data_IF_248361626375
#
_entry.id   IF_248361626375
#
_cell.length_a   1.000
_cell.length_b   1.000
_cell.length_c   1.000
_cell.angle_alpha   90.00
_cell.angle_beta   90.00
_cell.angle_gamma   90.00
#
_symmetry.space_group_name_H-M   'P 1'
#
loop_
_entity.id
_entity.type
_entity.pdbx_description
1 polymer ?
#
# COMPACT_ATOMS: atom_id res chain seq x y z
N UNK A 1 68.77 -42.00 18.09
CA UNK A 1 67.93 -42.33 17.48
C UNK A 1 66.53 -41.28 18.52
N UNK A 2 66.37 -42.11 19.55
CA UNK A 2 65.22 -41.61 20.43
C UNK A 2 65.25 -40.08 20.26
N UNK A 3 66.36 -38.79 20.47
CA UNK A 3 65.72 -37.14 20.05
C UNK A 3 65.61 -36.98 18.74
N UNK A 4 65.60 -37.81 17.73
CA UNK A 4 65.42 -37.64 16.35
C UNK A 4 63.26 -37.67 16.03
N UNK A 5 63.22 -39.43 16.83
CA UNK A 5 61.89 -39.30 17.05
C UNK A 5 61.10 -38.27 17.83
N UNK A 6 61.41 -37.53 18.79
CA UNK A 6 60.75 -36.89 19.01
C UNK A 6 60.65 -35.63 18.66
N UNK A 7 61.42 -34.75 18.03
CA UNK A 7 61.68 -33.95 17.01
C UNK A 7 60.20 -34.42 15.87
N UNK A 8 60.45 -35.42 15.40
CA UNK A 8 59.36 -35.66 14.50
C UNK A 8 58.29 -35.75 14.92
N UNK A 9 58.12 -36.28 15.66
CA UNK A 9 56.70 -36.08 16.97
C UNK A 9 56.26 -34.82 16.91
N UNK A 10 56.84 -33.73 17.46
CA UNK A 10 57.47 -32.49 17.67
C UNK A 10 56.45 -31.43 16.57
N UNK A 11 57.04 -31.74 15.48
CA UNK A 11 56.40 -31.35 13.79
C UNK A 11 55.41 -32.14 13.34
N UNK A 12 55.14 -33.46 13.55
CA UNK A 12 54.03 -33.61 13.63
C UNK A 12 52.63 -33.31 14.28
N UNK A 13 52.69 -32.78 15.49
CA UNK A 13 51.56 -32.20 16.48
C UNK A 13 51.96 -30.48 16.18
N UNK A 14 53.24 -29.65 15.41
CA UNK A 14 52.77 -28.75 14.91
C UNK A 14 51.84 -28.25 13.56
N UNK A 15 51.80 -29.61 12.36
CA UNK A 15 51.18 -29.81 11.29
C UNK A 15 49.88 -29.97 11.37
N UNK A 16 49.90 -30.62 12.59
CA UNK A 16 48.15 -30.81 13.26
C UNK A 16 47.72 -29.61 13.48
N UNK A 17 47.87 -28.83 13.84
CA UNK A 17 47.61 -27.60 14.81
C UNK A 17 47.74 -26.21 13.57
N UNK A 18 47.80 -26.72 12.55
CA UNK A 18 47.69 -25.83 10.79
C UNK A 18 46.43 -26.33 10.37
N UNK A 19 45.77 -27.38 10.85
CA UNK A 19 44.30 -27.22 10.49
C UNK A 19 43.57 -26.19 10.75
N UNK A 20 43.03 -25.37 10.26
CA UNK A 20 42.46 -24.11 10.16
C UNK A 20 41.14 -24.40 10.39
N UNK A 21 40.66 -24.67 11.30
CA UNK A 21 39.41 -24.99 11.64
C UNK A 21 39.05 -24.14 11.26
N UNK A 22 37.69 -24.05 10.01
CA UNK A 22 37.20 -23.73 9.80
C UNK A 22 35.59 -24.08 10.74
N UNK A 23 35.73 -23.14 11.33
CA UNK A 23 34.35 -23.48 12.73
C UNK A 23 33.11 -23.12 11.66
N UNK A 24 32.20 -24.13 11.23
CA UNK A 24 31.11 -23.93 10.47
C UNK A 24 30.03 -23.54 11.67
N UNK A 25 28.68 -22.78 11.17
CA UNK A 25 28.21 -22.18 12.24
C UNK A 25 27.27 -23.20 13.16
N UNK A 26 27.13 -23.24 14.34
CA UNK A 26 26.29 -24.10 14.94
C UNK A 26 24.76 -23.62 14.42
N UNK A 27 23.91 -24.75 14.34
CA UNK A 27 22.65 -24.11 14.34
C UNK A 27 21.97 -23.13 14.98
N UNK A 28 22.57 -23.49 16.43
CA UNK A 28 21.96 -22.44 17.59
C UNK A 28 22.71 -20.99 17.00
N UNK A 29 23.58 -20.55 16.27
CA UNK A 29 24.48 -19.11 15.90
C UNK A 29 23.58 -19.06 14.81
N UNK A 30 23.11 -20.10 13.61
CA UNK A 30 22.25 -19.60 12.54
C UNK A 30 20.83 -19.04 13.18
N UNK A 31 20.56 -19.98 13.79
CA UNK A 31 18.86 -19.45 14.44
C UNK A 31 18.70 -18.29 14.82
N UNK A 32 20.18 -17.90 16.05
CA UNK A 32 19.67 -16.67 16.66
C UNK A 32 19.88 -15.70 15.42
N UNK A 33 21.04 -15.82 14.34
CA UNK A 33 21.16 -14.98 13.72
C UNK A 33 20.13 -14.13 12.47
N UNK A 34 18.99 -15.81 12.41
CA UNK A 34 17.95 -15.57 11.83
C UNK A 34 16.95 -14.77 12.42
N UNK A 35 16.71 -15.08 13.63
CA UNK A 35 15.29 -14.30 15.01
C UNK A 35 16.14 -12.86 14.25
N UNK A 36 17.48 -12.28 14.66
CA UNK A 36 17.84 -10.81 14.60
C UNK A 36 17.47 -10.52 13.07
N UNK A 37 17.68 -11.30 12.19
CA UNK A 37 17.52 -10.74 10.31
C UNK A 37 16.21 -10.92 10.52
N UNK A 38 14.95 -11.66 10.95
CA UNK A 38 13.49 -11.09 11.46
C UNK A 38 13.20 -9.82 12.04
N UNK A 39 14.11 -9.07 12.41
CA UNK A 39 13.82 -8.00 13.17
C UNK A 39 13.82 -6.50 12.47
N UNK A 40 14.75 -7.08 11.63
CA UNK A 40 14.95 -6.01 10.32
C UNK A 40 13.75 -5.25 10.15
N UNK A 41 13.36 -4.10 10.13
CA UNK A 41 12.83 -2.92 9.52
C UNK A 41 13.28 -2.18 8.09
N UNK A 42 12.23 -2.09 6.76
CA UNK A 42 13.00 -1.27 5.75
C UNK A 42 11.88 -0.06 5.84
N UNK A 43 12.15 0.75 5.35
CA UNK A 43 11.86 2.01 5.16
C UNK A 43 12.17 2.60 3.91
N UNK A 44 11.34 3.58 2.89
CA UNK A 44 11.60 4.12 1.92
C UNK A 44 11.03 5.66 1.69
N UNK A 45 11.96 6.20 0.95
CA UNK A 45 11.68 7.53 1.18
C UNK A 45 12.07 7.82 -0.67
N UNK A 46 10.52 8.32 -1.16
CA UNK A 46 10.80 8.61 -2.70
C UNK A 46 11.60 9.93 -2.98
N UNK A 47 12.57 10.09 -3.86
CA UNK A 47 13.41 10.96 -4.42
C UNK A 47 13.38 12.10 -5.16
N UNK A 48 11.98 12.21 -5.62
CA UNK A 48 11.66 13.55 -6.19
C UNK A 48 11.46 12.99 -7.59
N UNK A 49 11.11 14.00 -8.69
CA UNK A 49 11.25 13.73 -9.99
C UNK A 49 13.08 14.87 -9.67
N UNK A 50 13.62 14.25 -10.30
CA UNK A 50 15.07 14.49 -11.08
C UNK A 50 15.23 14.40 -12.65
N UNK A 51 16.15 15.16 -12.78
CA UNK A 51 17.00 14.72 -14.80
C UNK A 51 18.02 13.77 -14.84
N UNK A 52 17.79 13.00 -15.15
CA UNK A 52 19.31 12.01 -15.68
C UNK A 52 20.22 13.12 -16.83
N UNK A 53 21.28 12.29 -17.22
CA UNK A 53 22.26 13.21 -17.70
C UNK A 53 21.94 13.47 -19.10
N UNK A 54 20.95 12.86 -19.54
CA UNK A 54 20.15 12.95 -21.04
C UNK A 54 18.75 13.33 -21.14
N UNK A 55 18.62 14.42 -19.80
CA UNK A 55 17.51 14.85 -19.52
C UNK A 55 16.27 14.70 -19.46
N UNK A 56 16.55 13.22 -19.35
CA UNK A 56 14.96 12.50 -18.94
C UNK A 56 14.10 13.04 -17.68
N UNK A 57 13.54 12.89 -17.59
CA UNK A 57 12.54 13.07 -16.12
C UNK A 57 12.70 11.65 -15.34
N UNK A 58 13.34 11.44 -14.33
CA UNK A 58 13.53 10.18 -13.32
C UNK A 58 13.18 10.76 -12.59
N UNK A 59 11.82 9.72 -12.02
CA UNK A 59 10.88 10.25 -11.02
C UNK A 59 10.50 8.64 -9.85
N UNK A 60 11.11 7.69 -10.66
CA UNK A 60 10.71 6.67 -10.09
C UNK A 60 11.78 5.89 -9.27
N UNK A 61 12.31 6.75 -8.73
CA UNK A 61 13.82 6.54 -7.89
C UNK A 61 13.41 6.75 -6.15
N UNK A 62 13.49 5.79 -5.25
CA UNK A 62 13.71 5.50 -3.71
C UNK A 62 15.10 5.51 -3.01
N UNK A 63 15.38 5.86 -2.08
CA UNK A 63 16.18 5.39 -0.75
C UNK A 63 15.42 4.41 0.04
N UNK A 64 15.99 3.61 0.24
CA UNK A 64 15.81 2.47 1.32
C UNK A 64 16.14 2.65 2.64
N UNK A 65 15.71 2.07 3.73
CA UNK A 65 16.85 2.11 4.81
C UNK A 65 16.52 1.00 5.61
N UNK A 66 17.13 -0.04 5.56
CA UNK A 66 17.11 -1.10 6.76
C UNK A 66 17.60 -0.70 8.03
N UNK A 67 17.22 -0.82 8.85
CA UNK A 67 16.96 -0.48 10.36
C UNK A 67 17.30 -2.00 11.10
N UNK A 68 18.59 -2.05 12.02
CA UNK A 68 18.27 -2.86 12.87
C UNK A 68 18.91 -4.18 12.50
N UNK A 69 19.48 -3.70 11.78
CA UNK A 69 20.76 -4.82 11.04
C UNK A 69 22.48 -4.73 12.16
N UNK A 70 22.74 -5.87 12.08
CA UNK A 70 24.18 -5.56 12.70
C UNK A 70 25.57 -6.18 12.08
N UNK A 71 26.72 -5.79 12.29
CA UNK A 71 27.74 -5.72 11.56
C UNK A 71 28.06 -6.92 10.83
N UNK A 72 27.54 -7.96 11.57
CA UNK A 72 27.95 -9.66 11.16
C UNK A 72 26.83 -9.22 9.87
N UNK A 73 25.29 -8.57 9.86
CA UNK A 73 24.93 -8.87 8.50
C UNK A 73 24.96 -8.00 6.90
N UNK A 74 25.05 -8.52 5.83
CA UNK A 74 24.59 -7.42 4.92
C UNK A 74 23.08 -8.61 3.82
N UNK A 75 22.91 -6.99 3.26
CA UNK A 75 22.38 -7.09 2.43
C UNK A 75 22.87 -7.24 0.75
N UNK A 76 22.12 -8.00 -0.05
CA UNK A 76 22.29 -8.26 -1.47
C UNK A 76 20.66 -8.67 -2.06
N UNK A 77 21.08 -8.25 -3.46
CA UNK A 77 19.83 -8.85 -3.85
C UNK A 77 20.56 -9.61 -5.36
N UNK A 78 20.82 -10.97 -4.54
CA UNK A 78 20.85 -12.20 -5.96
C UNK A 78 20.54 -11.91 -7.20
N UNK A 79 19.85 -11.66 -7.71
CA UNK A 79 19.47 -11.61 -9.48
C UNK A 79 20.54 -10.57 -9.71
N UNK A 80 20.72 -9.50 -9.18
CA UNK A 80 21.77 -8.46 -9.84
C UNK A 80 22.98 -8.40 -9.66
N UNK A 81 23.39 -9.57 -8.38
CA UNK A 81 24.77 -9.54 -7.44
C UNK A 81 24.94 -8.23 -6.77
N UNK A 82 24.34 -7.58 -6.40
CA UNK A 82 24.51 -5.94 -6.20
C UNK A 82 24.42 -6.73 -4.40
N UNK A 83 25.39 -5.92 -3.53
CA UNK A 83 25.57 -5.82 -2.50
C UNK A 83 26.31 -4.90 -1.56
N UNK A 84 25.09 -4.61 -0.35
CA UNK A 84 25.90 -3.61 0.58
C UNK A 84 26.15 -3.95 1.94
N UNK A 85 27.60 -3.81 2.17
CA UNK A 85 28.20 -4.00 3.63
C UNK A 85 28.76 -3.45 4.54
N UNK A 86 28.54 -1.87 4.31
CA UNK A 86 28.19 -1.06 5.01
C UNK A 86 27.12 -0.36 6.00
N UNK A 87 27.45 -1.34 7.21
CA UNK A 87 26.49 -0.65 8.46
C UNK A 87 26.61 0.17 9.04
N UNK A 88 25.67 1.34 8.87
CA UNK A 88 26.40 2.55 9.99
C UNK A 88 25.41 3.04 11.26
N UNK A 89 25.36 2.95 12.30
CA UNK A 89 24.44 3.08 13.30
C UNK A 89 23.15 2.30 13.17
N UNK A 90 23.85 0.84 12.94
CA UNK A 90 22.87 -0.36 12.53
C UNK A 90 21.85 -0.03 11.48
N UNK A 91 21.79 0.48 10.25
CA UNK A 91 21.41 0.02 9.08
C UNK A 91 22.22 0.25 7.84
N UNK A 92 21.62 -0.30 7.17
CA UNK A 92 21.94 0.75 5.77
C UNK A 92 21.22 1.08 4.90
N UNK A 93 21.53 1.80 4.14
CA UNK A 93 20.78 2.65 2.69
C UNK A 93 21.67 2.50 1.89
N UNK A 94 20.22 2.37 0.82
CA UNK A 94 20.48 1.99 -0.75
C UNK A 94 19.92 3.01 -1.67
N UNK A 95 20.66 3.80 -1.87
CA UNK A 95 20.01 5.04 -2.83
C UNK A 95 19.63 4.85 -4.21
N UNK A 96 18.73 5.40 -4.97
CA UNK A 96 18.64 5.22 -6.46
C UNK A 96 18.17 3.76 -6.70
N UNK A 97 17.38 3.24 -6.26
CA UNK A 97 16.49 2.16 -6.71
C UNK A 97 15.46 2.44 -7.04
N UNK A 98 14.91 1.71 -7.86
CA UNK A 98 13.69 1.82 -8.94
C UNK A 98 12.41 1.33 -8.24
N UNK A 99 11.40 1.76 -8.50
CA UNK A 99 10.12 1.28 -8.75
C UNK A 99 9.94 0.02 -8.65
N UNK A 100 9.23 -1.52 -8.28
CA UNK A 100 8.95 -2.68 -8.14
C UNK A 100 8.73 -3.12 -7.00
N UNK A 101 9.27 -4.34 -6.90
CA UNK A 101 9.13 -5.87 -6.70
C UNK A 101 10.70 -6.33 -6.46
N UNK A 102 11.50 -6.16 -5.44
CA UNK A 102 12.40 -6.48 -4.26
C UNK A 102 12.18 -7.89 -4.12
N UNK A 103 12.97 -8.81 -4.14
CA UNK A 103 13.48 -9.91 -2.72
C UNK A 103 15.24 -9.53 -2.37
N UNK A 104 15.39 -8.57 -1.22
CA UNK A 104 16.81 -8.46 -0.56
C UNK A 104 16.81 -9.57 0.38
N UNK A 105 17.76 -10.58 -0.01
CA UNK A 105 18.60 -11.60 0.83
C UNK A 105 19.84 -11.11 2.14
N UNK A 106 19.30 -11.50 3.38
CA UNK A 106 20.30 -11.27 4.51
C UNK A 106 21.14 -12.20 4.72
N UNK A 107 22.35 -12.01 4.54
CA UNK A 107 23.48 -13.15 4.76
C UNK A 107 24.33 -12.02 5.82
N UNK A 108 24.85 -13.60 6.48
CA UNK A 108 25.69 -13.21 7.78
C UNK A 108 27.38 -13.01 7.10
N UNK A 109 28.33 -12.44 7.56
CA UNK A 109 29.29 -12.30 7.73
C UNK A 109 30.51 -13.83 8.03
N UNK A 110 30.36 -13.95 9.37
CA UNK A 110 30.04 -15.14 10.28
C UNK A 110 30.60 -16.24 9.71
N UNK A 111 28.90 -16.86 9.40
CA UNK A 111 28.39 -18.24 9.05
C UNK A 111 28.22 -17.84 7.13
N UNK A 112 28.59 -16.90 6.80
CA UNK A 112 29.23 -17.16 5.24
C UNK A 112 28.00 -17.56 4.58
N UNK A 113 26.48 -17.29 5.12
CA UNK A 113 25.34 -17.72 4.77
C UNK A 113 24.23 -17.19 4.86
N UNK A 114 23.35 -17.40 3.53
CA UNK A 114 22.15 -16.95 3.74
C UNK A 114 20.68 -16.86 5.01
N UNK A 115 20.80 -15.70 5.33
CA UNK A 115 20.07 -15.79 7.00
C UNK A 115 18.67 -15.49 6.83
N UNK A 116 18.36 -14.79 5.93
CA UNK A 116 16.72 -14.63 5.76
C UNK A 116 16.13 -13.89 4.20
N UNK A 117 15.24 -13.05 4.05
CA UNK A 117 14.96 -12.62 2.86
C UNK A 117 13.82 -11.35 3.30
N UNK A 118 13.90 -10.38 3.04
CA UNK A 118 12.99 -9.41 2.91
C UNK A 118 12.75 -8.94 1.85
N UNK A 119 11.42 -9.02 1.63
CA UNK A 119 9.85 -8.76 0.47
C UNK A 119 9.91 -6.66 0.16
N UNK A 120 9.97 -5.88 -0.61
CA UNK A 120 10.17 -5.11 -0.62
C UNK A 120 9.45 -4.70 -1.90
N UNK A 121 8.12 -4.39 -1.96
CA UNK A 121 7.57 -3.46 -3.30
C UNK A 121 7.13 -1.92 -2.47
N UNK A 122 8.11 -1.26 -3.64
CA UNK A 122 7.90 0.14 -4.11
C UNK A 122 7.06 0.74 -4.64
N UNK A 123 6.40 1.27 -4.43
CA UNK A 123 5.12 1.61 -5.53
C UNK A 123 5.71 2.54 -6.02
N UNK A 124 4.57 2.42 -7.53
CA UNK A 124 4.77 3.72 -8.55
C UNK A 124 4.73 4.53 -8.29
N UNK A 125 5.45 5.48 -8.65
CA UNK A 125 5.29 7.30 -8.62
C UNK A 125 4.08 7.79 -9.10
N UNK A 126 3.29 8.67 -8.76
CA UNK A 126 2.93 9.25 -10.00
C UNK A 126 2.92 10.47 -9.94
N UNK A 127 3.43 10.98 -11.69
CA UNK A 127 3.88 11.83 -11.65
C UNK A 127 2.98 12.74 -11.67
N UNK A 128 1.86 12.46 -11.84
CA UNK A 128 0.69 13.66 -11.89
C UNK A 128 0.41 13.74 -10.43
N UNK A 129 0.68 13.45 -9.91
CA UNK A 129 0.89 14.22 -8.53
C UNK A 129 1.43 15.44 -7.65
N UNK A 130 2.57 15.75 -8.92
CA UNK A 130 3.15 16.77 -8.93
C UNK A 130 2.50 18.22 -9.56
N UNK A 131 1.46 17.89 -10.31
CA UNK A 131 1.04 18.48 -11.66
C UNK A 131 -0.21 19.56 -10.82
N UNK A 132 -0.19 20.47 -11.29
CA UNK A 132 -0.76 21.67 -10.57
C UNK A 132 -1.96 21.80 -10.34
N UNK A 133 -2.91 21.36 -11.60
CA UNK A 133 -4.19 20.80 -11.54
C UNK A 133 -4.26 19.85 -10.09
N UNK A 134 -3.82 18.93 -9.71
CA UNK A 134 -3.98 17.95 -8.46
C UNK A 134 -3.90 18.95 -7.04
N UNK A 135 -3.42 20.18 -6.90
CA UNK A 135 -3.31 21.52 -5.95
C UNK A 135 -5.15 21.54 -5.47
N UNK A 136 -5.13 20.95 -4.06
CA UNK A 136 -6.21 21.63 -3.41
C UNK A 136 -7.38 19.98 -3.71
N UNK A 137 -7.12 18.67 -4.57
CA UNK A 137 -7.61 17.66 -4.90
C UNK A 137 -7.41 16.67 -3.64
N UNK A 138 -9.14 16.55 -2.88
CA UNK A 138 -9.07 14.88 -2.50
C UNK A 138 -8.59 14.05 -2.72
N UNK A 139 -7.30 12.96 -2.77
CA UNK A 139 -6.59 11.86 -3.29
C UNK A 139 -7.50 11.19 -3.32
N UNK A 140 -8.60 10.76 -1.96
CA UNK A 140 -9.32 9.51 -2.03
C UNK A 140 -10.12 9.61 -2.47
N UNK A 141 -10.99 10.47 -2.83
CA UNK A 141 -11.70 10.87 -3.85
C UNK A 141 -11.71 10.56 -5.72
N UNK A 142 -10.22 11.37 -5.78
CA UNK A 142 -9.26 11.31 -7.41
C UNK A 142 -8.57 11.05 -7.04
N UNK A 143 -8.57 9.53 -6.83
CA UNK A 143 -7.01 8.42 -6.82
C UNK A 143 -5.59 9.17 -8.12
N UNK A 144 -6.05 9.89 -9.32
CA UNK A 144 -4.97 10.16 -9.90
C UNK A 144 -4.44 10.94 -9.82
N UNK A 145 -4.43 11.86 -8.50
CA UNK A 145 -3.99 12.79 -7.94
C UNK A 145 -2.67 12.03 -6.36
N UNK A 146 -3.26 10.89 -6.33
CA UNK A 146 -2.38 10.18 -5.60
C UNK A 146 -1.21 10.13 -5.52
N UNK A 147 0.12 10.31 -4.90
CA UNK A 147 1.01 10.37 -4.75
C UNK A 147 1.73 8.76 -5.64
N UNK A 148 1.03 8.16 -5.39
CA UNK A 148 1.52 6.34 -5.70
C UNK A 148 0.66 5.68 -6.79
N UNK A 149 0.54 5.98 -7.64
CA UNK A 149 -0.54 4.53 -8.50
C UNK A 149 0.02 3.43 -9.55
N UNK A 150 -0.89 2.32 -9.31
CA UNK A 150 -0.66 1.58 -10.20
C UNK A 150 -0.45 1.29 -11.54
N UNK A 151 -1.49 2.38 -11.91
CA UNK A 151 -1.39 2.46 -13.26
C UNK A 151 -2.04 3.84 -13.58
N UNK A 152 -0.75 3.98 -14.79
CA UNK A 152 -0.92 5.78 -15.31
C UNK A 152 -1.84 5.85 -16.51
N UNK A 153 -2.62 6.60 -16.75
CA UNK A 153 -3.44 6.97 -18.29
C UNK A 153 -2.67 7.76 -19.15
N UNK A 154 -2.83 7.97 -19.79
CA UNK A 154 -2.27 9.26 -20.59
C UNK A 154 -2.47 10.70 -19.86
N UNK A 155 -1.74 11.72 -20.53
CA UNK A 155 -2.32 13.21 -19.87
C UNK A 155 -3.42 13.35 -20.38
N UNK A 156 -3.65 13.23 -21.22
CA UNK A 156 -4.93 13.83 -22.09
C UNK A 156 -6.34 13.10 -21.09
N UNK A 157 -5.88 11.77 -20.90
CA UNK A 157 -7.00 11.06 -19.84
C UNK A 157 -7.02 11.96 -18.78
N UNK A 158 -5.80 12.10 -18.34
CA UNK A 158 -5.62 12.58 -16.87
C UNK A 158 -6.26 13.96 -16.66
N UNK A 159 -6.56 14.71 -17.66
CA UNK A 159 -6.53 16.34 -17.90
C UNK A 159 -8.42 15.97 -17.71
N UNK A 160 -8.70 15.60 -18.45
CA UNK A 160 -10.24 15.35 -18.94
C UNK A 160 -10.62 14.64 -17.55
N UNK A 161 -10.35 13.75 -16.97
CA UNK A 161 -11.06 13.27 -15.84
C UNK A 161 -10.75 14.43 -14.67
N UNK A 162 -9.38 14.80 -14.61
CA UNK A 162 -9.56 16.07 -13.12
C UNK A 162 -10.51 17.15 -13.72
N UNK A 163 -10.64 17.85 -14.83
CA UNK A 163 -11.65 18.79 -14.99
C UNK A 163 -13.63 18.36 -14.66
N UNK A 164 -13.49 17.07 -15.16
CA UNK A 164 -14.74 15.87 -15.20
C UNK A 164 -15.16 16.30 -13.53
N UNK A 165 -14.02 16.42 -12.84
CA UNK A 165 -14.08 15.54 -11.23
C UNK A 165 -14.22 17.27 -10.67
N UNK A 166 -13.88 18.42 -10.94
CA UNK A 166 -13.68 19.72 -10.47
C UNK A 166 -15.14 19.83 -10.94
N UNK A 167 -15.62 20.04 -12.06
CA UNK A 167 -16.84 20.45 -12.17
C UNK A 167 -18.07 19.58 -11.39
N UNK A 168 -17.97 18.45 -11.17
CA UNK A 168 -18.54 17.78 -10.18
C UNK A 168 -18.54 18.67 -8.73
N UNK A 169 -17.12 19.01 -8.42
CA UNK A 169 -17.22 19.76 -7.01
C UNK A 169 -17.58 20.73 -6.82
N UNK A 170 -17.57 21.46 -7.83
CA UNK A 170 -17.85 22.98 -8.55
C UNK A 170 -19.26 23.22 -8.46
N UNK A 171 -20.43 21.52 -8.64
CA UNK A 171 -21.76 22.25 -8.93
C UNK A 171 -22.05 21.08 -7.56
N UNK A 172 -21.27 21.64 -6.28
CA UNK A 172 -22.13 21.22 -5.20
C UNK A 172 -22.47 22.44 -4.76
N UNK A 173 -23.58 23.22 -5.46
CA UNK A 173 -24.25 24.13 -4.33
C UNK A 173 -25.04 23.32 -3.48
N UNK A 174 -24.89 23.91 -2.14
CA UNK A 174 -25.71 24.32 -0.73
C UNK A 174 -26.97 25.55 -1.32
N UNK A 175 -27.91 25.37 -1.75
CA UNK A 175 -28.84 26.38 -2.38
C UNK A 175 -28.31 27.01 -3.92
N UNK A 176 -29.65 27.11 -4.71
CA UNK A 176 -30.17 28.00 -5.58
C UNK A 176 -29.20 28.55 -6.15
N UNK A 177 -28.96 28.00 -7.64
CA UNK A 177 -29.42 28.55 -9.20
C UNK A 177 -29.47 28.18 -10.09
N UNK A 178 -30.37 27.54 -11.08
CA UNK A 178 -30.04 27.05 -12.66
C UNK A 178 -28.99 27.18 -13.31
N UNK A 179 -28.65 26.70 -14.08
CA UNK A 179 -28.83 26.03 -15.36
C UNK A 179 -28.40 25.34 -16.12
N UNK A 180 -29.25 24.09 -16.22
CA UNK A 180 -29.58 23.06 -17.53
C UNK A 180 -28.19 22.81 -17.99
N UNK A 181 -28.09 21.31 -18.55
CA UNK A 181 -28.60 20.19 -19.48
C UNK A 181 -28.68 18.92 -19.12
N UNK A 182 -30.23 19.03 -19.07
CA UNK A 182 -30.68 17.83 -19.14
C UNK A 182 -32.48 17.59 -19.55
N UNK A 183 -32.53 17.90 -21.54
CA UNK A 183 -33.61 18.47 -21.75
C UNK A 183 -34.90 17.45 -21.87
N UNK A 184 -34.50 16.28 -21.63
CA UNK A 184 -35.53 15.05 -21.56
C UNK A 184 -36.03 14.37 -19.88
N UNK A 185 -34.65 14.52 -19.19
CA UNK A 185 -34.96 13.87 -17.76
C UNK A 185 -35.80 15.06 -17.22
N UNK A 186 -35.30 16.61 -17.18
CA UNK A 186 -35.61 17.35 -16.44
C UNK A 186 -37.38 17.50 -16.97
N UNK A 187 -38.02 16.82 -18.22
CA UNK A 187 -39.56 17.45 -18.94
C UNK A 187 -40.08 16.41 -17.98
N UNK A 188 -39.51 14.99 -18.16
CA UNK A 188 -39.87 13.39 -17.34
C UNK A 188 -40.36 13.97 -15.91
N UNK A 189 -39.47 14.16 -15.23
CA UNK A 189 -38.99 14.39 -14.07
C UNK A 189 -40.65 15.89 -13.51
N UNK A 190 -40.82 16.95 -14.33
CA UNK A 190 -41.29 17.97 -14.12
C UNK A 190 -42.92 17.68 -14.61
N UNK A 191 -43.20 16.35 -15.69
CA UNK A 191 -44.63 15.98 -15.60
C UNK A 191 -44.90 14.78 -14.58
N UNK A 192 -43.94 14.28 -14.02
CA UNK A 192 -44.39 13.33 -12.93
C UNK A 192 -44.42 13.95 -11.47
N UNK A 193 -43.92 15.09 -11.05
CA UNK A 193 -43.78 16.05 -9.95
C UNK A 193 -45.38 17.33 -10.32
N UNK A 194 -45.93 17.32 -11.53
CA UNK A 194 -46.96 18.45 -11.71
C UNK A 194 -48.10 17.28 -11.24
N UNK A 195 -48.11 15.76 -11.67
CA UNK A 195 -48.61 15.00 -11.62
C UNK A 195 -49.01 14.99 -9.76
N UNK A 196 -48.03 14.92 -9.50
CA UNK A 196 -48.02 14.57 -7.73
C UNK A 196 -48.45 16.06 -6.85
N UNK A 197 -48.20 16.65 -7.55
CA UNK A 197 -48.94 18.03 -7.28
C UNK A 197 -49.99 18.69 -7.05
N UNK A 198 -51.13 18.19 -8.42
CA UNK A 198 -52.02 18.00 -8.73
C UNK A 198 -53.22 17.58 -8.26
N UNK A 199 -52.33 16.02 -7.86
CA UNK A 199 -53.28 14.89 -7.23
C UNK A 199 -53.32 14.89 -5.85
N UNK A 200 -52.16 15.40 -5.09
CA UNK A 200 -51.32 15.68 -3.69
C UNK A 200 -52.40 15.49 -2.75
N UNK A 201 -54.07 16.02 -2.79
CA UNK A 201 -54.61 15.97 -1.92
C UNK A 201 -55.48 14.73 -1.83
N UNK A 202 -55.91 13.90 -3.61
CA UNK A 202 -56.57 12.81 -3.82
C UNK A 202 -55.31 11.64 -2.87
N UNK A 203 -54.49 11.41 -3.03
CA UNK A 203 -53.08 11.11 -3.00
C UNK A 203 -52.97 10.81 -1.57
N UNK A 204 -53.22 11.90 -0.76
CA UNK A 204 -53.53 11.63 0.81
C UNK A 204 -54.50 11.32 1.51
N UNK A 205 -55.58 11.56 1.37
CA UNK A 205 -56.98 11.17 1.32
C UNK A 205 -57.24 9.71 1.34
N UNK A 206 -56.48 9.04 -0.27
CA UNK A 206 -56.25 7.57 -0.65
C UNK A 206 -55.25 6.96 1.03
N UNK A 207 -53.75 7.52 1.11
CA UNK A 207 -53.38 7.24 1.97
C UNK A 207 -54.05 6.57 3.79
N UNK A 208 -54.90 7.80 3.46
CA UNK A 208 -55.29 8.20 5.02
C UNK A 208 -56.04 7.08 5.56
N UNK A 209 -57.37 6.76 3.76
CA UNK A 209 -58.37 5.85 4.04
C UNK A 209 -57.55 4.01 4.65
N UNK A 210 -56.64 4.22 3.91
CA UNK A 210 -55.96 2.81 3.91
C UNK A 210 -55.45 2.61 4.96
N UNK A 211 -54.39 3.95 6.18
CA UNK A 211 -54.48 3.74 7.21
C UNK A 211 -55.53 3.51 8.62
N UNK A 212 -56.81 4.23 8.22
CA UNK A 212 -57.39 3.80 9.09
C UNK A 212 -58.41 2.10 8.76
N UNK A 213 -58.11 1.60 7.50
CA UNK A 213 -58.94 0.29 7.50
C UNK A 213 -57.58 -0.30 8.09
N UNK A 214 -56.34 -0.55 8.22
CA UNK A 214 -55.60 -1.11 8.43
C UNK A 214 -55.13 -0.91 9.79
N UNK A 215 -56.01 -0.20 10.73
CA UNK A 215 -55.64 0.21 12.29
C UNK A 215 -56.92 -0.42 12.65
N UNK A 216 -58.26 -0.67 12.31
CA UNK A 216 -59.30 -1.15 12.12
C UNK A 216 -59.34 -3.09 11.99
N UNK A 217 -58.33 -3.22 11.24
CA UNK A 217 -58.05 -4.67 10.88
C UNK A 217 -57.07 -5.24 12.13
N UNK A 218 -56.61 -4.53 12.77
CA UNK A 218 -55.27 -4.61 13.95
C UNK A 218 -56.27 -4.43 15.09
N UNK A 219 -57.27 -4.04 15.09
CA UNK A 219 -58.13 -3.86 16.15
C UNK A 219 -58.86 -5.24 16.59
N UNK A 220 -59.73 -5.22 15.54
CA UNK A 220 -60.34 -6.54 15.33
C UNK A 220 -59.64 -7.48 15.22
N UNK A 221 -58.42 -8.04 14.79
CA UNK A 221 -57.66 -8.80 15.03
C UNK A 221 -57.69 -9.39 17.03
N UNK A 222 -57.18 -8.00 17.46
CA UNK A 222 -57.03 -7.79 18.64
C UNK A 222 -57.84 -8.26 19.48
N UNK A 223 -59.41 -7.84 19.19
CA UNK A 223 -60.69 -8.00 20.27
C UNK A 223 -61.20 -10.00 19.76
N UNK A 224 -61.16 -10.19 18.51
CA UNK A 224 -60.95 -11.70 18.24
C UNK A 224 -60.30 -12.20 19.65
N UNK A 225 -58.70 -12.34 19.58
CA UNK A 225 -58.54 -13.19 20.63
C UNK A 225 -58.37 -12.81 22.14
N UNK A 226 -59.68 -11.53 22.49
CA UNK A 226 -59.76 -11.52 23.64
C UNK A 226 -60.77 -12.29 24.17
N UNK A 227 -61.83 -12.19 23.01
CA UNK A 227 -63.46 -13.44 23.24
C UNK A 227 -62.73 -15.00 23.67
N UNK A 228 -61.53 -15.67 23.74
CA UNK A 228 -61.59 -16.91 23.82
C UNK A 228 -60.61 -17.26 25.46
N UNK A 229 -61.06 -16.42 26.25
CA UNK A 229 -61.02 -16.72 27.51
C UNK A 229 -61.76 -16.14 28.11
N UNK A 230 -63.09 -16.89 28.27
CA UNK A 230 -63.98 -16.90 29.30
C UNK A 230 -64.20 -18.23 29.10
#
# INVERSE_FOLDING_TARGET
>A
MKKIKYILFTFLILSLSILSVNAECTKEEINTLKQEANKIKVTYKHLGSNVDAEGTVVDYMFSLTFSNINDDMYIRIDDYNEEWKEVKDNKITIDKIATGKYIFSVYSNSCQGKIGNINVKLPKFNSYSLDPLCDGINTDEFPLCSKYLEYQPSYETFVKKIEEYKKTKEIKPDDNNNTTDDSTFTKILNQVLDFITKYQIYIISALTVILIILVILIISSKKKKRGVLE
#
